data_IF_342040015955
#
_entry.id   IF_342040015955
#
_cell.length_a   1.000
_cell.length_b   1.000
_cell.length_c   1.000
_cell.angle_alpha   90.00
_cell.angle_beta   90.00
_cell.angle_gamma   90.00
#
_symmetry.space_group_name_H-M   'P 1'
#
loop_
_entity.id
_entity.type
_entity.pdbx_description
1 polymer ?
#
# COMPACT_ATOMS: atom_id res chain seq x y z
N UNK A 1 41.89 -47.13 32.57
CA UNK A 1 41.40 -45.72 32.97
C UNK A 1 41.58 -44.73 31.66
N UNK A 2 42.14 -44.89 30.97
CA UNK A 2 42.43 -44.32 29.49
C UNK A 2 41.15 -43.79 28.67
N UNK A 3 40.49 -45.27 28.71
CA UNK A 3 39.25 -45.59 28.06
C UNK A 3 37.71 -44.19 28.47
N UNK A 4 37.81 -44.06 29.52
CA UNK A 4 36.69 -43.24 30.28
C UNK A 4 36.48 -41.90 30.37
N UNK A 5 37.95 -41.34 29.91
CA UNK A 5 38.29 -39.71 29.90
C UNK A 5 37.76 -39.49 28.51
N UNK A 6 38.37 -40.38 27.82
CA UNK A 6 37.93 -40.29 25.94
C UNK A 6 36.65 -40.12 25.91
N UNK A 7 35.55 -40.59 26.58
CA UNK A 7 34.05 -41.14 26.52
C UNK A 7 33.88 -39.58 27.31
N UNK A 8 34.36 -39.47 28.00
CA UNK A 8 33.74 -37.62 28.72
C UNK A 8 34.13 -36.66 28.19
N UNK A 9 35.32 -36.65 27.41
CA UNK A 9 35.88 -35.35 26.48
C UNK A 9 34.83 -35.24 25.40
N UNK A 10 34.32 -36.49 24.88
CA UNK A 10 33.44 -36.57 23.48
C UNK A 10 32.35 -36.36 23.81
N UNK A 11 31.72 -36.55 25.05
CA UNK A 11 30.17 -36.61 25.76
C UNK A 11 30.17 -34.44 25.48
N UNK A 12 30.99 -33.92 26.46
CA UNK A 12 31.30 -33.08 26.83
C UNK A 12 31.58 -32.12 25.27
N UNK A 13 32.20 -32.66 24.04
CA UNK A 13 32.00 -32.16 22.78
C UNK A 13 30.60 -32.21 21.87
N UNK A 14 29.85 -33.58 22.40
CA UNK A 14 28.41 -33.18 21.97
C UNK A 14 27.26 -32.56 22.60
N UNK A 15 28.04 -32.14 23.81
CA UNK A 15 27.09 -30.92 24.58
C UNK A 15 26.81 -29.83 24.01
N UNK A 16 28.10 -29.45 23.32
CA UNK A 16 28.44 -28.10 22.18
C UNK A 16 27.41 -27.44 21.37
N UNK A 17 27.16 -29.20 20.91
CA UNK A 17 26.56 -28.98 19.31
C UNK A 17 24.86 -29.41 19.35
N UNK A 18 24.40 -29.39 20.97
CA UNK A 18 22.85 -29.91 20.81
C UNK A 18 22.17 -28.69 21.32
N UNK A 19 22.12 -27.15 20.94
CA UNK A 19 20.82 -26.36 20.51
C UNK A 19 21.27 -25.32 19.18
N UNK A 20 21.08 -26.24 18.24
CA UNK A 20 21.06 -24.69 17.10
C UNK A 20 19.34 -25.18 16.26
N UNK A 21 18.70 -25.56 17.40
CA UNK A 21 17.38 -25.98 17.02
C UNK A 21 16.85 -24.57 16.37
N UNK A 22 16.22 -24.23 15.33
CA UNK A 22 15.82 -23.12 14.30
C UNK A 22 15.09 -21.95 15.27
N UNK A 23 15.90 -21.50 16.40
CA UNK A 23 15.26 -20.22 17.28
C UNK A 23 13.92 -19.58 16.86
N UNK A 24 13.40 -18.76 15.45
CA UNK A 24 12.35 -18.74 14.85
C UNK A 24 10.94 -19.67 15.21
N UNK A 25 11.21 -21.03 15.10
CA UNK A 25 10.44 -21.63 14.60
C UNK A 25 9.11 -21.73 16.23
N UNK A 26 9.87 -21.39 17.51
CA UNK A 26 8.85 -20.99 17.86
C UNK A 26 7.78 -19.65 18.28
N UNK A 27 8.53 -18.49 17.69
CA UNK A 27 7.85 -17.30 17.31
C UNK A 27 7.02 -17.43 16.06
N UNK A 28 6.92 -18.41 15.08
CA UNK A 28 6.63 -18.52 13.92
C UNK A 28 5.16 -19.31 14.57
N UNK A 29 5.31 -20.68 15.51
CA UNK A 29 4.10 -21.19 15.84
C UNK A 29 3.27 -20.59 17.26
N UNK A 30 3.89 -19.13 17.27
CA UNK A 30 3.07 -18.27 18.57
C UNK A 30 2.53 -17.05 17.28
N UNK A 31 2.94 -16.92 16.14
CA UNK A 31 2.40 -16.09 15.33
C UNK A 31 1.01 -17.07 14.57
N UNK A 32 1.24 -18.43 14.55
CA UNK A 32 -0.30 -19.10 13.79
C UNK A 32 -0.89 -19.43 14.94
N UNK A 33 -0.96 -18.97 16.13
CA UNK A 33 -1.53 -19.00 17.00
C UNK A 33 -2.25 -17.86 17.52
N UNK A 34 -2.03 -16.92 16.53
CA UNK A 34 -2.32 -14.85 17.19
C UNK A 34 -2.13 -14.70 18.45
N UNK A 35 -0.57 -15.52 19.20
CA UNK A 35 -0.35 -14.95 20.48
C UNK A 35 0.55 -13.59 20.48
N UNK A 36 -0.01 -12.72 19.53
CA UNK A 36 1.04 -12.08 19.37
C UNK A 36 1.73 -10.85 20.74
N UNK A 37 0.86 -10.98 22.01
CA UNK A 37 1.72 -10.68 22.93
C UNK A 37 3.12 -11.28 23.74
N UNK A 38 2.65 -12.52 23.35
CA UNK A 38 3.93 -13.34 23.58
C UNK A 38 4.87 -13.80 23.02
N UNK A 39 4.78 -13.02 21.58
CA UNK A 39 5.70 -13.00 20.31
C UNK A 39 6.66 -11.63 20.80
N UNK A 40 5.27 -10.87 21.47
CA UNK A 40 6.43 -9.30 22.26
C UNK A 40 7.18 -9.31 23.26
N UNK A 41 6.97 -10.27 24.51
CA UNK A 41 7.76 -10.48 25.28
C UNK A 41 9.24 -11.43 25.38
N UNK A 42 8.76 -12.43 24.07
CA UNK A 42 9.69 -13.09 23.76
C UNK A 42 10.95 -12.58 23.09
N UNK A 43 10.71 -11.73 21.86
CA UNK A 43 11.32 -11.10 21.43
C UNK A 43 12.04 -10.08 22.01
N UNK A 44 11.02 -9.14 22.81
CA UNK A 44 11.72 -8.62 23.98
C UNK A 44 12.98 -8.46 24.95
N UNK A 45 13.32 -9.75 25.48
CA UNK A 45 13.68 -10.91 26.01
C UNK A 45 14.87 -11.31 25.49
N UNK A 46 14.68 -11.70 23.71
CA UNK A 46 16.15 -12.27 23.01
C UNK A 46 16.62 -11.48 22.68
N UNK A 47 15.97 -10.81 22.19
CA UNK A 47 16.81 -8.85 21.41
C UNK A 47 17.73 -8.51 22.46
N UNK A 48 17.76 -8.48 23.98
CA UNK A 48 18.26 -8.00 25.01
C UNK A 48 19.61 -8.70 25.06
N UNK A 49 19.46 -10.02 25.17
CA UNK A 49 20.40 -11.17 25.11
C UNK A 49 21.18 -11.27 24.24
N UNK A 50 20.88 -11.30 22.87
CA UNK A 50 21.64 -11.89 21.65
C UNK A 50 21.81 -10.51 20.90
N UNK A 51 21.18 -9.43 20.78
CA UNK A 51 21.36 -8.58 19.87
C UNK A 51 20.85 -8.92 18.34
N UNK A 52 20.37 -9.62 18.13
CA UNK A 52 19.89 -10.18 16.92
C UNK A 52 18.81 -9.37 16.47
N UNK A 53 18.81 -8.23 15.10
CA UNK A 53 17.83 -7.79 14.64
C UNK A 53 16.60 -8.52 13.78
N UNK A 54 16.66 -9.86 13.56
CA UNK A 54 15.76 -10.58 13.17
C UNK A 54 14.79 -10.47 13.99
N UNK A 55 14.66 -10.54 15.43
CA UNK A 55 13.90 -10.47 16.12
C UNK A 55 12.65 -9.25 15.96
N UNK A 56 13.63 -8.02 15.93
CA UNK A 56 13.13 -6.99 15.81
C UNK A 56 11.74 -7.17 14.25
N UNK A 57 11.73 -7.90 12.92
CA UNK A 57 10.82 -8.29 12.48
C UNK A 57 10.05 -8.65 13.30
N UNK A 58 10.05 -9.66 13.60
CA UNK A 58 8.95 -10.75 14.43
C UNK A 58 7.81 -9.58 15.34
N UNK A 59 8.80 -8.80 16.09
CA UNK A 59 8.63 -7.89 17.26
C UNK A 59 7.27 -7.08 16.01
N UNK A 60 7.70 -6.10 14.73
CA UNK A 60 6.91 -5.54 13.94
C UNK A 60 6.36 -5.53 13.88
N UNK A 61 5.89 -7.16 13.12
CA UNK A 61 4.76 -7.98 12.59
C UNK A 61 3.87 -7.76 13.78
N UNK A 62 3.93 -8.66 14.96
CA UNK A 62 3.31 -8.31 16.39
C UNK A 62 2.71 -7.34 16.53
N UNK A 63 3.13 -6.05 16.74
CA UNK A 63 2.66 -4.76 16.85
C UNK A 63 1.73 -4.30 15.80
N UNK A 64 1.59 -4.66 14.73
CA UNK A 64 1.21 -4.31 13.74
C UNK A 64 -0.20 -4.79 13.90
N UNK A 65 -0.06 -6.17 14.12
CA UNK A 65 -1.53 -7.28 14.11
C UNK A 65 -2.49 -6.84 15.74
N UNK A 66 -1.27 -6.08 16.53
CA UNK A 66 -2.23 -5.49 17.96
C UNK A 66 -2.63 -4.10 17.44
N UNK A 67 -2.34 -3.72 16.64
CA UNK A 67 -3.09 -2.38 15.70
C UNK A 67 -2.53 -1.38 16.31
N UNK A 68 -0.60 -1.58 16.86
CA UNK A 68 0.23 -0.73 16.93
C UNK A 68 1.41 -0.21 15.77
N UNK A 69 0.47 0.07 14.70
CA UNK A 69 1.58 0.56 13.32
C UNK A 69 2.39 1.49 13.30
N UNK A 70 2.28 2.38 14.60
CA UNK A 70 3.61 3.12 14.37
C UNK A 70 4.85 3.01 15.48
N UNK A 71 4.58 1.93 16.19
CA UNK A 71 5.30 1.43 16.91
C UNK A 71 5.63 0.50 15.84
N UNK A 72 5.32 -0.09 15.30
CA UNK A 72 5.93 -1.29 14.03
C UNK A 72 6.30 -1.23 13.20
N UNK A 73 6.29 0.44 12.99
CA UNK A 73 6.80 1.01 11.94
C UNK A 73 8.68 1.67 11.99
N UNK A 74 8.50 1.81 13.61
CA UNK A 74 9.45 2.35 14.03
C UNK A 74 10.26 1.03 14.47
N UNK A 75 10.27 0.05 15.02
CA UNK A 75 10.55 -1.42 15.08
C UNK A 75 11.31 -1.71 13.85
N UNK A 76 10.41 -1.00 12.49
CA UNK A 76 10.86 -2.16 11.08
C UNK A 76 12.10 -1.13 10.79
N UNK A 77 11.96 0.02 11.33
CA UNK A 77 13.23 1.23 10.80
C UNK A 77 14.65 0.81 11.58
N UNK A 78 14.46 0.68 13.09
CA UNK A 78 15.46 -0.28 13.61
C UNK A 78 15.96 -1.45 12.98
N UNK A 79 15.53 -2.40 12.92
CA UNK A 79 15.70 -3.42 12.14
C UNK A 79 16.69 -3.13 10.53
N UNK A 80 16.15 -2.37 10.25
CA UNK A 80 16.79 -1.78 8.95
C UNK A 80 18.08 -1.05 8.98
N UNK A 81 18.17 0.01 10.09
CA UNK A 81 19.12 0.68 10.78
C UNK A 81 20.58 -0.29 11.16
N UNK A 82 20.41 -1.12 11.71
CA UNK A 82 20.81 -2.59 12.50
C UNK A 82 21.40 -3.34 11.57
N UNK A 83 20.96 -3.71 10.79
CA UNK A 83 21.27 -4.93 9.48
C UNK A 83 21.76 -4.26 8.02
N UNK A 84 22.74 -4.41 7.69
CA UNK A 84 23.37 -4.42 6.53
C UNK A 84 22.62 -4.37 5.53
N UNK A 85 22.39 -3.51 4.44
CA UNK A 85 21.53 -3.74 3.26
C UNK A 85 21.39 -4.53 2.37
N UNK A 86 22.53 -5.65 2.02
CA UNK A 86 22.91 -6.70 1.62
C UNK A 86 22.62 -7.72 2.05
N UNK A 87 21.78 -7.13 3.84
CA UNK A 87 21.12 -9.10 4.54
C UNK A 87 19.50 -8.26 4.71
N UNK A 88 19.41 -7.60 4.46
CA UNK A 88 17.71 -6.52 4.69
C UNK A 88 16.97 -7.67 4.11
N UNK A 89 16.44 -8.59 4.23
CA UNK A 89 14.95 -9.15 3.44
C UNK A 89 13.40 -8.56 3.34
N UNK A 90 13.73 -7.60 4.01
CA UNK A 90 11.92 -7.45 4.53
C UNK A 90 11.52 -6.08 4.36
N UNK A 91 11.70 -5.99 3.41
CA UNK A 91 11.64 -4.24 2.92
C UNK A 91 10.18 -4.39 2.33
N UNK A 92 9.21 -5.48 1.89
CA UNK A 92 7.80 -5.67 1.68
C UNK A 92 6.70 -5.23 2.83
N UNK A 93 7.28 -5.46 4.29
CA UNK A 93 7.16 -5.35 5.24
C UNK A 93 6.98 -3.37 5.86
N UNK A 94 8.47 -3.36 5.41
CA UNK A 94 8.62 -1.49 5.62
C UNK A 94 8.47 -0.95 4.54
N UNK A 95 7.42 -1.70 3.22
CA UNK A 95 6.95 -0.73 2.61
C UNK A 95 5.26 -0.56 2.76
N UNK A 96 4.66 -1.59 3.62
CA UNK A 96 2.98 -2.24 4.21
C UNK A 96 3.15 -1.01 5.65
N UNK A 97 4.09 -1.20 6.53
CA UNK A 97 3.85 -0.27 7.50
C UNK A 97 4.39 1.09 6.97
N UNK A 98 4.61 1.37 6.44
CA UNK A 98 5.02 2.78 6.03
C UNK A 98 4.01 3.73 5.29
N UNK A 99 3.25 2.85 4.33
CA UNK A 99 1.68 3.27 3.52
C UNK A 99 0.88 3.84 4.92
N UNK A 100 0.59 2.39 5.81
CA UNK A 100 -0.38 2.37 6.59
C UNK A 100 0.19 3.76 7.77
N UNK A 101 1.17 4.25 7.81
CA UNK A 101 1.55 5.45 8.49
C UNK A 101 1.82 6.44 7.94
N UNK A 102 1.71 6.74 6.75
CA UNK A 102 1.85 7.35 5.40
C UNK A 102 3.16 8.05 5.68
N UNK A 103 4.12 8.00 6.15
CA UNK A 103 5.62 7.94 5.59
C UNK A 103 5.96 7.44 4.57
N UNK A 104 5.93 8.59 3.27
CA UNK A 104 5.90 9.01 1.84
C UNK A 104 7.31 8.79 1.83
N UNK A 105 8.21 9.33 2.82
CA UNK A 105 9.72 9.44 1.85
C UNK A 105 10.24 8.27 2.55
N UNK A 106 10.03 7.30 3.66
CA UNK A 106 10.64 5.69 4.21
C UNK A 106 9.75 5.00 3.49
N UNK A 107 8.64 5.45 2.92
CA UNK A 107 8.22 4.73 1.43
C UNK A 107 9.20 4.05 -0.08
N UNK A 108 9.11 5.72 -0.30
CA UNK A 108 10.31 5.76 -1.40
C UNK A 108 11.46 4.65 -0.88
N UNK A 109 12.55 5.39 0.09
CA UNK A 109 13.15 4.43 0.18
C UNK A 109 13.55 2.79 0.62
N UNK A 110 12.36 2.38 0.66
CA UNK A 110 12.27 0.89 0.66
C UNK A 110 11.94 0.49 -0.65
N UNK A 111 10.90 1.00 -1.70
CA UNK A 111 10.32 1.32 -2.16
C UNK A 111 11.54 0.62 -3.80
N UNK A 112 12.68 1.72 -3.47
CA UNK A 112 13.45 1.89 -4.53
C UNK A 112 14.91 0.62 -4.48
N UNK A 113 14.88 0.08 -3.11
CA UNK A 113 15.90 -0.79 -2.49
C UNK A 113 15.03 -2.38 -3.06
N UNK A 114 13.72 -2.10 -3.20
CA UNK A 114 13.25 -3.40 -4.04
C UNK A 114 13.05 -3.50 -5.30
N UNK A 115 13.09 -1.97 -6.06
CA UNK A 115 13.59 -2.04 -7.32
C UNK A 115 14.93 -2.81 -8.07
N UNK A 116 15.63 -1.97 -6.67
CA UNK A 116 17.22 -2.35 -7.36
C UNK A 116 17.43 -3.70 -7.24
N UNK A 117 16.68 -4.32 -6.37
CA UNK A 117 16.87 -5.81 -6.18
C UNK A 117 15.81 -6.63 -7.31
N UNK A 118 15.15 -6.21 -8.06
CA UNK A 118 13.90 -6.41 -9.05
C UNK A 118 13.12 -7.39 -8.34
N UNK A 119 13.03 -6.73 -7.26
CA UNK A 119 11.38 -7.39 -6.51
C UNK A 119 10.42 -6.52 -6.28
N UNK A 120 10.28 -5.41 -7.00
CA UNK A 120 9.49 -4.33 -7.01
C UNK A 120 8.18 -5.11 -7.84
N UNK A 121 7.09 -5.57 -7.04
CA UNK A 121 5.55 -6.13 -7.28
C UNK A 121 5.14 -4.54 -7.95
N UNK A 122 4.09 -5.07 -8.97
CA UNK A 122 3.02 -3.93 -9.21
C UNK A 122 1.89 -3.60 -8.11
N UNK A 123 1.62 -4.11 -7.23
CA UNK A 123 1.19 -3.44 -6.79
C UNK A 123 2.33 -2.56 -5.37
N UNK A 124 3.09 -2.90 -5.21
CA UNK A 124 4.55 -2.31 -4.58
C UNK A 124 4.51 -0.66 -5.66
N UNK A 125 4.78 -0.88 -6.75
CA UNK A 125 4.86 0.03 -7.63
C UNK A 125 3.67 1.34 -8.30
N UNK A 126 2.60 0.66 -7.66
CA UNK A 126 1.60 1.76 -7.67
C UNK A 126 1.88 2.59 -6.17
N UNK A 127 2.00 1.84 -5.05
CA UNK A 127 2.44 2.65 -3.84
C UNK A 127 3.64 3.58 -3.60
N UNK A 128 4.73 3.20 -4.45
CA UNK A 128 5.90 3.55 -5.20
C UNK A 128 5.66 4.91 -5.50
N UNK A 129 4.59 4.79 -6.65
CA UNK A 129 4.19 5.90 -7.54
C UNK A 129 3.77 6.85 -6.87
N UNK A 130 2.40 6.71 -6.10
CA UNK A 130 1.69 7.61 -5.10
C UNK A 130 3.01 7.89 -4.25
N UNK A 131 3.54 7.58 -3.58
CA UNK A 131 4.78 7.93 -2.88
C UNK A 131 5.26 9.13 -2.88
N UNK A 132 5.98 8.65 -4.80
CA UNK A 132 6.88 9.81 -5.29
C UNK A 132 6.06 10.93 -5.82
N UNK A 133 4.53 10.79 -5.75
CA UNK A 133 4.22 12.22 -6.15
C UNK A 133 3.89 12.97 -5.02
N UNK A 134 3.30 11.57 -3.84
CA UNK A 134 3.23 13.11 -2.16
C UNK A 134 4.74 13.31 -1.65
N UNK A 135 6.00 13.24 -2.24
CA UNK A 135 7.40 13.87 -2.44
C UNK A 135 7.89 14.72 -3.27
N UNK A 136 7.13 14.66 -4.09
CA UNK A 136 7.33 15.91 -5.36
C UNK A 136 8.12 15.13 -6.49
N UNK A 137 8.33 14.56 -6.34
CA UNK A 137 9.45 13.27 -7.07
C UNK A 137 8.38 13.23 -8.69
N UNK A 138 7.70 14.13 -8.94
CA UNK A 138 6.79 13.52 -10.03
C UNK A 138 7.51 13.10 -11.47
N UNK A 139 8.85 13.34 -11.80
CA UNK A 139 9.52 12.82 -12.57
C UNK A 139 9.89 11.49 -12.78
N UNK A 140 10.39 11.14 -11.61
CA UNK A 140 10.30 9.89 -11.29
C UNK A 140 9.28 9.49 -11.14
N UNK A 141 8.11 9.57 -10.58
CA UNK A 141 6.74 8.75 -10.68
C UNK A 141 6.36 8.60 -12.11
N UNK A 142 6.92 9.48 -13.28
CA UNK A 142 6.39 9.45 -14.74
C UNK A 142 7.12 8.44 -15.16
N UNK A 143 8.48 7.89 -14.81
CA UNK A 143 9.60 7.72 -15.35
C UNK A 143 9.19 5.66 -15.21
N UNK A 144 8.64 6.12 -13.44
CA UNK A 144 8.25 4.21 -12.96
C UNK A 144 6.68 4.08 -13.50
N UNK A 145 5.93 4.41 -13.86
CA UNK A 145 4.50 4.61 -14.65
C UNK A 145 4.97 4.05 -15.87
N UNK A 146 5.91 4.52 -16.37
CA UNK A 146 6.39 4.30 -18.09
C UNK A 146 7.00 2.88 -18.20
N UNK A 147 8.01 2.64 -16.84
CA UNK A 147 8.56 1.62 -17.27
C UNK A 147 8.08 0.29 -16.65
N UNK A 148 7.46 0.15 -15.66
CA UNK A 148 6.60 -0.56 -14.55
C UNK A 148 5.25 -0.75 -14.95
N UNK A 149 4.38 -0.04 -14.71
CA UNK A 149 3.36 0.02 -14.17
C UNK A 149 2.14 0.46 -15.33
N UNK A 150 2.44 0.65 -16.76
CA UNK A 150 2.00 1.31 -18.03
C UNK A 150 1.65 -0.20 -18.68
N UNK A 151 0.81 -0.58 -19.06
CA UNK A 151 0.20 -1.54 -19.76
C UNK A 151 -0.14 -2.92 -18.93
N UNK A 152 0.30 -2.64 -17.81
CA UNK A 152 -0.54 -3.76 -17.12
C UNK A 152 -1.43 -3.68 -16.65
N UNK A 153 -2.01 -3.48 -16.34
CA UNK A 153 -3.90 -2.74 -16.79
C UNK A 153 -4.54 -2.70 -17.57
N UNK A 154 -5.82 -2.78 -17.49
CA UNK A 154 -6.92 -2.45 -18.37
C UNK A 154 -6.69 -1.07 -18.56
N UNK A 155 -7.27 -0.48 -19.82
CA UNK A 155 -7.40 1.11 -19.82
C UNK A 155 -8.27 1.59 -18.79
N UNK A 156 -9.37 0.88 -18.17
CA UNK A 156 -9.95 1.49 -17.01
C UNK A 156 -9.30 1.62 -15.90
N UNK A 157 -8.96 0.14 -15.83
CA UNK A 157 -7.98 0.06 -14.56
C UNK A 157 -6.93 1.30 -14.01
N UNK A 158 -6.40 1.54 -15.02
CA UNK A 158 -5.19 2.65 -15.19
C UNK A 158 -5.57 3.77 -15.30
N UNK A 159 -6.63 4.37 -15.79
CA UNK A 159 -7.26 5.79 -15.80
C UNK A 159 -8.04 5.79 -13.77
N UNK A 160 -8.65 4.85 -13.41
CA UNK A 160 -8.90 4.45 -11.86
C UNK A 160 -7.52 5.03 -11.39
N UNK A 161 -6.68 4.18 -11.55
CA UNK A 161 -5.19 3.99 -10.74
C UNK A 161 -4.76 5.82 -10.69
N UNK A 162 -4.36 6.52 -12.06
CA UNK A 162 -4.27 7.26 -12.34
C UNK A 162 -4.75 8.77 -11.63
N UNK A 163 -6.36 8.61 -11.99
CA UNK A 163 -7.17 9.53 -11.43
C UNK A 163 -7.02 9.89 -9.67
N UNK A 164 -7.00 7.91 -9.34
CA UNK A 164 -6.97 8.49 -7.62
C UNK A 164 -5.85 9.02 -7.05
N UNK A 165 -4.45 8.98 -7.96
CA UNK A 165 -3.06 9.06 -7.44
C UNK A 165 -2.72 10.03 -7.65
N UNK A 166 -3.32 10.98 -9.18
CA UNK A 166 -2.82 12.14 -9.49
C UNK A 166 -3.04 13.48 -8.99
N UNK A 167 -2.85 14.45 -8.85
CA UNK A 167 -3.43 16.12 -8.20
C UNK A 167 -3.53 16.93 -9.01
N UNK A 168 -3.13 16.82 -10.21
CA UNK A 168 -3.33 17.77 -11.41
C UNK A 168 -4.81 17.57 -12.06
N UNK A 169 -5.50 18.36 -11.97
CA UNK A 169 -7.23 18.32 -12.90
C UNK A 169 -6.71 18.67 -14.14
N UNK A 170 -5.55 19.05 -14.46
CA UNK A 170 -4.99 19.02 -16.01
C UNK A 170 -4.79 17.87 -16.95
N UNK A 171 -4.98 16.99 -16.03
CA UNK A 171 -4.24 15.72 -16.60
C UNK A 171 -5.39 14.69 -16.62
N UNK A 172 -6.42 15.22 -16.48
CA UNK A 172 -7.52 14.09 -16.60
C UNK A 172 -8.16 13.99 -17.64
N UNK A 173 -8.01 15.04 -18.64
CA UNK A 173 -8.63 14.97 -19.72
C UNK A 173 -7.75 13.83 -20.69
N UNK A 174 -6.65 13.56 -20.16
CA UNK A 174 -5.68 12.21 -21.05
C UNK A 174 -5.58 11.11 -20.40
N UNK A 175 -6.46 11.11 -19.14
CA UNK A 175 -6.67 10.06 -18.52
C UNK A 175 -8.00 9.15 -18.90
N UNK A 176 -9.14 10.15 -18.91
CA UNK A 176 -10.17 9.76 -19.75
C UNK A 176 -10.49 9.65 -20.94
N UNK A 177 -9.63 9.96 -21.73
CA UNK A 177 -9.65 9.96 -22.95
C UNK A 177 -9.53 8.55 -23.83
N UNK A 178 -8.48 7.22 -23.38
CA UNK A 178 -9.11 6.20 -23.49
C UNK A 178 -10.46 4.81 -23.37
N UNK A 179 -11.19 5.91 -22.41
CA UNK A 179 -12.56 5.59 -22.30
C UNK A 179 -13.50 5.86 -22.80
N UNK A 180 -14.79 5.11 -22.50
CA UNK A 180 -15.77 5.33 -23.21
C UNK A 180 -16.66 6.29 -22.41
N UNK A 181 -18.10 6.72 -22.82
CA UNK A 181 -18.51 7.88 -21.80
C UNK A 181 -19.23 6.90 -20.68
N UNK A 182 -19.94 5.75 -20.93
CA UNK A 182 -19.90 4.61 -20.27
C UNK A 182 -19.06 4.89 -18.76
N UNK A 183 -18.23 4.19 -19.73
CA UNK A 183 -16.43 3.91 -19.05
C UNK A 183 -16.38 5.31 -17.75
N UNK A 184 -16.74 5.99 -18.50
CA UNK A 184 -16.45 7.85 -17.90
C UNK A 184 -17.49 8.09 -16.74
N UNK A 185 -18.53 7.70 -17.39
CA UNK A 185 -20.04 7.73 -16.00
C UNK A 185 -19.71 6.84 -14.75
N UNK A 186 -19.19 5.28 -15.68
CA UNK A 186 -19.35 4.00 -14.17
C UNK A 186 -18.14 4.43 -13.31
N UNK A 187 -16.61 5.32 -13.97
CA UNK A 187 -15.68 5.47 -13.29
C UNK A 187 -15.98 6.35 -11.97
N UNK A 188 -16.78 7.65 -12.56
CA UNK A 188 -17.39 8.53 -12.07
C UNK A 188 -18.29 8.34 -10.58
N UNK A 189 -19.30 7.27 -10.84
CA UNK A 189 -19.72 6.85 -9.51
C UNK A 189 -18.86 5.95 -8.68
N UNK A 190 -17.90 5.29 -9.13
CA UNK A 190 -16.79 4.80 -8.55
C UNK A 190 -16.25 5.61 -7.45
N UNK A 191 -15.38 6.29 -8.13
CA UNK A 191 -14.37 7.30 -7.08
C UNK A 191 -14.83 8.01 -6.45
N UNK A 192 -16.06 9.17 -7.43
CA UNK A 192 -16.72 10.48 -6.54
C UNK A 192 -16.83 9.74 -4.73
N UNK A 193 -17.51 8.59 -4.35
CA UNK A 193 -17.83 8.35 -3.07
C UNK A 193 -17.08 7.96 -2.23
N UNK A 194 -15.58 7.40 -2.96
CA UNK A 194 -14.53 6.87 -1.83
C UNK A 194 -13.32 8.45 -1.90
N UNK A 195 -14.24 9.26 -2.19
CA UNK A 195 -13.66 11.00 -1.67
C UNK A 195 -12.68 11.78 -2.38
N UNK A 196 -12.70 11.20 -3.95
CA UNK A 196 -11.91 11.98 -4.78
C UNK A 196 -11.73 13.55 -4.16
N UNK A 197 -10.56 13.95 -5.60
CA UNK A 197 -10.24 15.50 -5.00
C UNK A 197 -11.11 16.63 -5.60
N UNK A 198 -11.78 17.82 -5.03
CA UNK A 198 -12.65 19.08 -5.28
C UNK A 198 -12.57 19.28 -6.86
N UNK A 199 -11.35 19.55 -7.06
CA UNK A 199 -10.78 20.10 -8.24
C UNK A 199 -11.06 18.87 -9.47
N UNK A 200 -10.39 18.08 -9.02
CA UNK A 200 -10.72 16.97 -9.91
C UNK A 200 -12.21 16.80 -10.48
N UNK A 201 -13.60 16.57 -9.17
CA UNK A 201 -14.55 16.40 -9.51
C UNK A 201 -14.90 17.63 -10.49
N UNK A 202 -14.50 18.99 -10.05
CA UNK A 202 -14.96 19.88 -11.02
C UNK A 202 -14.49 20.14 -12.58
N UNK A 203 -13.37 19.54 -12.65
CA UNK A 203 -12.69 19.59 -13.61
C UNK A 203 -13.15 18.29 -14.45
N UNK A 204 -13.80 17.48 -13.91
CA UNK A 204 -14.50 15.90 -14.56
C UNK A 204 -15.93 16.24 -14.95
N UNK A 205 -16.53 16.65 -13.78
CA UNK A 205 -17.66 17.56 -14.19
C UNK A 205 -18.24 18.27 -15.21
N UNK A 206 -16.95 19.32 -15.93
CA UNK A 206 -17.39 20.37 -16.57
C UNK A 206 -16.78 19.41 -18.37
N UNK A 207 -16.58 18.65 -18.03
CA UNK A 207 -16.05 17.33 -19.12
C UNK A 207 -17.01 16.84 -19.93
N UNK A 208 -17.42 16.06 -18.46
CA UNK A 208 -18.66 15.29 -18.58
C UNK A 208 -20.17 15.41 -19.07
N UNK A 209 -20.51 16.84 -18.48
CA UNK A 209 -21.67 17.50 -18.72
C UNK A 209 -21.62 18.00 -20.63
N UNK A 210 -20.31 18.41 -21.15
CA UNK A 210 -20.38 18.37 -22.94
C UNK A 210 -19.78 17.47 -23.66
N UNK A 211 -20.84 15.98 -22.53
CA UNK A 211 -21.40 14.75 -23.92
C UNK A 211 -22.29 14.69 -23.53
N UNK A 212 -22.59 14.08 -24.93
CA UNK A 212 -24.66 14.07 -25.29
C UNK A 212 -24.87 13.03 -25.05
N UNK A 213 -24.93 12.43 -23.34
CA UNK A 213 -25.59 11.22 -23.33
C UNK A 213 -26.96 12.03 -22.48
N UNK A 214 -27.96 11.29 -22.23
CA UNK A 214 -29.07 11.50 -21.53
C UNK A 214 -29.53 10.69 -20.77
N UNK A 215 -28.68 9.16 -20.48
CA UNK A 215 -29.07 8.03 -19.19
C UNK A 215 -29.71 8.70 -18.11
N UNK A 216 -30.15 8.27 -17.05
CA UNK A 216 -29.77 8.03 -15.70
C UNK A 216 -28.96 7.91 -15.05
N UNK A 217 -27.50 7.20 -15.29
CA UNK A 217 -26.34 6.96 -15.02
C UNK A 217 -25.50 8.32 -14.87
N UNK A 218 -25.95 9.25 -16.46
CA UNK A 218 -25.01 10.37 -16.05
C UNK A 218 -25.79 11.13 -15.36
N UNK A 219 -27.01 11.79 -15.53
CA UNK A 219 -27.15 12.43 -14.39
C UNK A 219 -26.97 11.99 -13.07
N UNK A 220 -26.87 10.60 -12.75
CA UNK A 220 -26.56 10.53 -11.45
C UNK A 220 -24.54 10.88 -11.27
N UNK A 221 -23.47 10.70 -11.97
CA UNK A 221 -22.76 11.31 -12.24
C UNK A 221 -22.67 12.31 -11.97
N UNK A 222 -23.14 13.19 -12.86
CA UNK A 222 -22.75 14.88 -12.76
C UNK A 222 -23.61 15.38 -11.91
N UNK A 223 -24.33 14.92 -10.84
CA UNK A 223 -24.44 15.36 -9.49
C UNK A 223 -23.41 14.91 -8.46
N UNK A 224 -23.15 13.87 -8.26
CA UNK A 224 -21.91 13.55 -7.49
C UNK A 224 -21.17 14.42 -8.03
N UNK A 225 -20.36 14.11 -9.08
CA UNK A 225 -19.42 15.62 -9.67
C UNK A 225 -19.97 16.85 -9.08
N UNK A 226 -20.75 17.31 -9.45
CA UNK A 226 -21.19 18.64 -8.88
C UNK A 226 -20.86 18.58 -7.18
N UNK A 227 -21.71 18.04 -6.50
CA UNK A 227 -21.59 17.93 -5.54
C UNK A 227 -20.58 17.76 -4.71
N UNK A 228 -19.56 17.02 -5.26
CA UNK A 228 -18.28 17.12 -4.51
C UNK A 228 -17.04 18.14 -5.10
N UNK A 229 -17.85 19.20 -6.06
CA UNK A 229 -16.84 20.34 -6.34
C UNK A 229 -17.86 21.34 -5.46
N UNK A 230 -18.88 21.46 -5.25
CA UNK A 230 -19.32 22.27 -4.22
C UNK A 230 -20.84 23.10 -5.47
N UNK A 231 -20.64 22.81 -5.62
CA UNK A 231 -21.71 22.88 -7.32
C UNK A 231 -22.90 22.73 -6.73
N UNK A 232 -23.00 23.41 -5.89
CA UNK A 232 -25.04 22.61 -5.11
C UNK A 232 -26.30 23.46 -6.40
N UNK A 233 -25.98 24.40 -7.06
CA UNK A 233 -27.09 24.55 -8.38
C UNK A 233 -27.29 23.49 -9.23
N UNK A 234 -26.41 23.27 -9.61
CA UNK A 234 -26.07 22.26 -10.59
C UNK A 234 -26.13 20.67 -9.90
N UNK A 235 -25.67 20.22 -9.11
CA UNK A 235 -26.16 19.28 -8.08
C UNK A 235 -27.80 19.31 -8.01
N UNK A 236 -27.61 19.90 -7.52
CA UNK A 236 -29.46 19.66 -7.26
C UNK A 236 -30.32 19.52 -8.31
N UNK A 237 -30.19 20.13 -9.80
CA UNK A 237 -30.34 20.58 -11.49
C UNK A 237 -30.17 18.58 -11.29
N UNK A 238 -29.40 18.58 -11.84
CA UNK A 238 -28.98 16.86 -11.94
C UNK A 238 -29.73 15.73 -11.39
N UNK A 239 -29.11 16.52 -10.04
CA UNK A 239 -30.46 15.25 -8.94
C UNK A 239 -31.94 15.08 -9.17
N UNK A 240 -32.34 16.24 -9.32
CA UNK A 240 -33.81 16.28 -10.13
C UNK A 240 -34.12 15.29 -10.97
N UNK A 241 -33.05 15.45 -12.14
CA UNK A 241 -33.05 15.04 -13.71
C UNK A 241 -33.02 13.51 -13.76
N UNK A 242 -32.11 12.69 -12.72
CA UNK A 242 -31.79 11.39 -12.18
C UNK A 242 -33.57 10.92 -11.53
N UNK A 243 -33.78 11.73 -10.77
CA UNK A 243 -35.12 10.95 -10.35
C UNK A 243 -35.88 11.03 -11.22
N UNK A 244 -36.26 11.94 -12.03
CA UNK A 244 -37.72 12.52 -13.03
C UNK A 244 -37.16 10.77 -13.67
N UNK A 245 -35.99 10.56 -14.18
CA UNK A 245 -35.84 9.82 -15.30
C UNK A 245 -35.70 8.10 -14.57
N UNK A 246 -35.79 8.37 -13.71
CA UNK A 246 -35.72 6.62 -12.77
C UNK A 246 -37.29 6.42 -12.61
N UNK A 247 -38.00 7.60 -11.97
CA UNK A 247 -39.23 7.12 -12.25
C UNK A 247 -40.01 6.74 -13.00
N UNK A 248 -39.47 7.02 -14.29
CA UNK A 248 -40.11 7.15 -15.98
C UNK A 248 -40.28 6.02 -16.49
N UNK A 249 -38.91 4.97 -15.60
CA UNK A 249 -38.48 3.72 -16.18
C UNK A 249 -38.80 2.66 -14.97
N UNK A 250 -39.60 2.72 -14.13
CA UNK A 250 -40.05 1.64 -12.85
C UNK A 250 -41.17 1.95 -13.25
#
# INVERSE_FOLDING_TARGET
MRKTVAASILLSFFCLFISCSNSYDTLDRLFEREAYREVLDLTSTRFQRSGDPKLLVYRARALDRLGDSVKALDTIKLYNALTPLSKQEHQELSVELALKNRDWAYLVAQAEILKERNRLTIDCAKEYYRALLKTGEVQEAKTLFSQVIRGTLSAYEEAQFLISAEVDPKALVAHLGPLSTEEQISLALELVPLGLDSSIADAWFISLRMQKSDTIEHYRALALLAGRAGRRHEESEYARLYRNNKEAHE
#
